data_IF_662807432621
#
_entry.id   IF_662807432621
#
_cell.length_a   1.000
_cell.length_b   1.000
_cell.length_c   1.000
_cell.angle_alpha   90.00
_cell.angle_beta   90.00
_cell.angle_gamma   90.00
#
_symmetry.space_group_name_H-M   'P 1'
#
loop_
_entity.id
_entity.type
_entity.pdbx_description
1 polymer ?
#
# COMPACT_ATOMS: atom_id res chain seq x y z
N UNK A 1 -2.25 32.55 23.32
CA UNK A 1 -2.06 31.47 23.83
C UNK A 1 -1.67 30.82 22.31
N UNK A 2 -0.67 30.62 21.82
CA UNK A 2 -0.07 29.92 20.68
C UNK A 2 -0.13 28.57 20.50
N UNK A 3 -1.45 27.61 20.52
CA UNK A 3 -1.07 26.07 20.69
C UNK A 3 0.28 25.90 19.62
N UNK A 4 1.19 25.77 20.34
CA UNK A 4 2.36 24.95 19.38
C UNK A 4 1.73 23.71 18.83
N UNK A 5 1.19 23.72 18.08
CA UNK A 5 1.59 22.10 17.04
C UNK A 5 2.66 21.40 17.15
N UNK A 6 2.73 20.40 18.16
CA UNK A 6 4.06 19.52 17.57
C UNK A 6 4.14 19.36 16.27
N UNK A 7 5.34 19.51 16.06
CA UNK A 7 5.62 18.90 14.17
C UNK A 7 5.42 18.04 14.62
N UNK A 8 4.37 16.79 14.47
CA UNK A 8 3.86 15.35 14.16
C UNK A 8 4.80 14.80 13.45
N UNK A 9 5.65 13.71 13.98
CA UNK A 9 6.59 13.24 13.06
C UNK A 9 6.33 12.49 11.73
N UNK A 10 6.78 13.20 10.63
CA UNK A 10 6.31 12.43 9.17
C UNK A 10 6.34 10.92 9.15
N UNK A 11 4.80 10.19 10.07
CA UNK A 11 5.02 8.60 9.04
C UNK A 11 4.99 8.08 7.65
N UNK A 12 6.02 7.53 7.07
CA UNK A 12 6.11 7.22 5.63
C UNK A 12 5.83 5.94 5.71
N UNK A 13 4.42 5.51 4.64
CA UNK A 13 3.73 4.75 4.53
C UNK A 13 4.29 4.37 2.95
N UNK A 14 4.15 3.17 2.53
CA UNK A 14 4.35 2.70 1.14
C UNK A 14 3.19 1.25 1.19
N UNK A 15 2.50 1.26 0.07
CA UNK A 15 1.09 0.50 -0.46
C UNK A 15 1.64 -0.35 -1.57
N UNK A 16 1.99 -1.55 -1.26
CA UNK A 16 2.34 -2.44 -2.14
C UNK A 16 1.01 -3.31 -2.61
N UNK A 17 0.35 -3.07 -3.78
CA UNK A 17 -0.59 -3.45 -4.25
C UNK A 17 -1.94 -2.47 -4.35
N UNK A 18 -1.71 -1.93 -5.06
CA UNK A 18 -3.23 -0.50 -5.59
C UNK A 18 -4.37 -1.31 -6.16
N UNK A 19 -4.63 -2.68 -5.70
CA UNK A 19 -6.22 -3.42 -5.91
C UNK A 19 -7.35 -2.11 -5.68
N UNK A 20 -9.05 -2.67 -5.37
CA UNK A 20 -9.56 -2.19 -4.60
C UNK A 20 -9.45 -2.23 -3.55
N UNK A 21 -8.89 -3.42 -2.68
CA UNK A 21 -8.47 -2.95 -1.31
C UNK A 21 -7.75 -2.16 -0.79
N UNK A 22 -6.23 -2.34 -1.55
CA UNK A 22 -5.35 -1.73 -1.57
C UNK A 22 -5.67 0.08 -1.64
N UNK A 23 -6.26 0.33 -2.68
CA UNK A 23 -6.72 1.82 -2.91
C UNK A 23 -7.49 2.00 -1.90
N UNK A 24 -8.60 1.78 -0.98
CA UNK A 24 -9.32 2.09 -0.18
C UNK A 24 -8.50 2.16 1.40
N UNK A 25 -7.52 1.31 2.01
CA UNK A 25 -7.14 1.78 2.78
C UNK A 25 -5.98 2.71 2.57
N UNK A 26 -5.03 3.42 0.93
CA UNK A 26 -4.45 3.88 1.00
C UNK A 26 -5.28 5.49 1.00
N UNK A 27 -6.21 5.55 0.45
CA UNK A 27 -7.29 6.34 0.48
C UNK A 27 -7.48 6.57 2.08
N UNK A 28 -7.86 6.30 2.81
CA UNK A 28 -8.36 6.08 4.44
C UNK A 28 -7.04 6.62 5.07
N UNK A 29 -5.73 6.21 4.96
CA UNK A 29 -4.15 6.41 5.44
C UNK A 29 -3.94 8.05 5.22
N UNK A 30 -4.31 8.40 3.94
CA UNK A 30 -3.77 9.70 2.72
C UNK A 30 -4.73 10.81 3.78
N UNK A 31 -5.67 10.56 4.45
CA UNK A 31 -6.54 11.69 4.97
C UNK A 31 -5.52 11.93 6.53
N UNK A 32 -4.94 11.45 7.00
CA UNK A 32 -4.19 11.69 8.16
C UNK A 32 -2.79 12.39 7.61
N UNK A 33 -2.57 13.96 8.58
CA UNK A 33 -2.13 15.41 7.79
C UNK A 33 -0.24 14.69 8.28
N UNK A 34 -0.27 13.81 8.99
CA UNK A 34 1.51 13.72 8.95
C UNK A 34 1.63 12.25 8.21
N UNK A 35 1.07 11.73 7.10
CA UNK A 35 1.30 10.22 6.90
C UNK A 35 1.72 10.84 5.01
N UNK A 36 2.90 10.20 5.25
CA UNK A 36 3.60 10.67 3.49
C UNK A 36 3.25 9.55 2.79
N UNK A 37 2.62 9.25 1.88
CA UNK A 37 2.18 8.04 1.41
C UNK A 37 2.49 7.73 -0.21
N UNK A 38 3.49 6.49 -0.11
CA UNK A 38 4.09 6.19 -1.44
C UNK A 38 2.95 4.85 -1.92
N UNK A 39 3.27 5.32 -2.91
CA UNK A 39 2.49 3.43 -3.79
C UNK A 39 3.28 2.89 -5.13
N UNK A 40 2.80 1.93 -4.68
CA UNK A 40 3.98 0.91 -5.88
C UNK A 40 3.14 0.20 -6.98
N UNK A 41 2.97 1.56 -8.09
CA UNK A 41 2.05 1.22 -9.25
C UNK A 41 2.36 0.71 -10.40
N UNK A 42 2.31 -0.61 -10.76
CA UNK A 42 2.97 -1.15 -11.83
C UNK A 42 2.34 -1.19 -13.65
N UNK A 43 1.16 -1.47 -13.78
CA UNK A 43 0.23 -1.53 -15.08
C UNK A 43 -0.12 -0.04 -14.93
N UNK A 44 -0.64 -0.09 -14.21
CA UNK A 44 -1.53 1.58 -13.84
C UNK A 44 -0.32 3.03 -13.38
N UNK A 45 0.77 2.79 -13.64
CA UNK A 45 1.34 4.04 -12.99
C UNK A 45 1.53 5.36 -13.96
N UNK A 46 1.03 5.14 -15.12
CA UNK A 46 1.00 6.52 -15.62
C UNK A 46 -0.31 7.37 -15.54
N UNK A 47 -1.10 6.30 -15.09
CA UNK A 47 -2.96 6.74 -14.79
C UNK A 47 -2.84 7.13 -13.48
N UNK A 48 -2.37 6.74 -12.09
CA UNK A 48 -2.14 7.03 -10.98
C UNK A 48 -1.31 8.11 -11.09
N UNK A 49 0.23 8.34 -11.38
CA UNK A 49 0.88 9.25 -11.94
C UNK A 49 -0.05 10.98 -12.01
N UNK A 50 -0.36 10.86 -13.03
CA UNK A 50 -1.30 11.92 -13.86
C UNK A 50 -2.33 11.98 -12.91
N UNK A 51 -3.66 11.77 -12.54
CA UNK A 51 -4.75 11.84 -12.26
C UNK A 51 -4.90 11.20 -10.87
N UNK A 52 -3.85 10.52 -10.07
CA UNK A 52 -4.19 10.38 -8.89
C UNK A 52 -5.17 9.24 -8.54
N UNK A 53 -5.65 8.85 -7.24
CA UNK A 53 -6.63 8.03 -7.16
C UNK A 53 -8.28 8.51 -6.93
N UNK A 54 -9.06 7.68 -7.95
CA UNK A 54 -10.27 8.56 -7.11
C UNK A 54 -10.91 7.15 -6.93
N UNK A 55 -11.49 7.74 -5.56
CA UNK A 55 -12.41 6.81 -4.64
C UNK A 55 -14.07 6.96 -4.82
N UNK A 56 -14.87 6.05 -5.30
CA UNK A 56 -16.57 6.54 -4.68
C UNK A 56 -16.68 5.72 -3.90
N UNK A 57 -17.51 5.92 -3.00
CA UNK A 57 -17.98 5.34 -2.14
C UNK A 57 -19.62 6.53 -1.59
N UNK A 58 -20.93 5.58 -0.79
CA UNK A 58 -21.76 5.84 -0.35
C UNK A 58 -21.06 6.73 0.80
N UNK A 59 -20.26 6.04 1.52
CA UNK A 59 -19.68 6.89 2.88
C UNK A 59 -18.56 8.02 3.15
N UNK A 60 -18.25 7.91 1.78
CA UNK A 60 -16.72 8.90 1.89
C UNK A 60 -17.12 9.96 0.32
N UNK A 61 -18.27 9.90 -0.33
CA UNK A 61 -18.73 10.36 -1.35
C UNK A 61 -17.41 9.81 -2.30
N UNK A 62 -17.63 10.86 -3.42
CA UNK A 62 -16.46 10.99 -4.55
C UNK A 62 -15.33 11.92 -4.28
N UNK A 63 -14.23 11.15 -4.37
CA UNK A 63 -12.81 12.02 -3.60
C UNK A 63 -11.72 11.57 -4.77
N UNK A 64 -10.94 12.32 -5.18
CA UNK A 64 -9.73 12.24 -5.93
C UNK A 64 -8.30 12.58 -4.91
N UNK A 65 -7.31 11.49 -4.97
CA UNK A 65 -6.11 11.89 -3.90
C UNK A 65 -4.95 11.43 -4.52
N UNK A 66 -3.56 12.25 -4.33
CA UNK A 66 -2.70 11.78 -4.68
C UNK A 66 -1.26 11.56 -3.41
N UNK A 67 -1.13 10.47 -3.87
CA UNK A 67 0.14 9.68 -3.44
C UNK A 67 1.54 11.04 -3.09
N UNK A 68 1.91 11.13 -2.53
CA UNK A 68 3.32 11.65 -2.44
C UNK A 68 4.34 11.31 -3.60
N UNK A 69 4.46 10.14 -3.65
CA UNK A 69 5.13 9.32 -4.47
C UNK A 69 4.25 8.26 -5.18
N UNK A 70 5.00 7.81 -6.63
CA UNK A 70 4.17 6.85 -7.15
C UNK A 70 5.58 6.31 -8.18
N UNK A 71 5.93 4.98 -7.55
CA UNK A 71 6.81 4.50 -8.24
C UNK A 71 6.41 3.04 -8.86
N UNK A 72 7.41 2.68 -9.79
CA UNK A 72 6.80 1.04 -10.20
C UNK A 72 7.16 0.23 -9.77
N UNK A 73 8.46 0.19 -8.89
CA UNK A 73 9.34 -0.97 -8.46
C UNK A 73 9.96 -0.49 -7.08
N UNK A 74 9.63 -1.00 -6.10
CA UNK A 74 10.67 -1.37 -4.57
C UNK A 74 11.25 -0.59 -4.89
N UNK A 75 12.63 -1.15 -5.68
CA UNK A 75 13.94 -0.26 -5.95
C UNK A 75 13.99 1.63 -6.16
N UNK A 76 13.20 1.57 -6.65
CA UNK A 76 12.58 3.27 -6.98
C UNK A 76 12.16 4.22 -5.60
N UNK A 77 12.24 3.48 -4.18
CA UNK A 77 11.24 4.07 -3.09
C UNK A 77 12.20 4.97 -2.65
N UNK A 78 11.45 5.80 -1.98
CA UNK A 78 12.85 7.36 -1.96
C UNK A 78 12.50 6.95 -0.03
N UNK A 79 14.00 6.63 -0.09
CA UNK A 79 14.73 6.60 1.84
C UNK A 79 13.59 5.47 2.44
N UNK A 80 13.34 5.41 3.55
CA UNK A 80 13.18 5.20 4.86
C UNK A 80 11.40 5.17 4.99
N UNK A 81 10.73 3.75 5.25
CA UNK A 81 9.92 3.65 5.77
C UNK A 81 9.42 2.95 6.45
N UNK A 82 8.25 3.72 7.88
CA UNK A 82 7.62 3.05 8.66
C UNK A 82 6.78 1.98 9.11
N UNK A 83 6.33 2.36 7.69
CA UNK A 83 5.05 0.88 7.42
C UNK A 83 5.11 0.79 5.34
N UNK A 84 5.35 -0.83 5.39
CA UNK A 84 4.86 -1.17 4.55
C UNK A 84 3.80 -2.02 3.97
N UNK A 85 2.83 -1.82 3.32
CA UNK A 85 1.68 -2.51 3.72
C UNK A 85 1.41 -3.34 2.08
N UNK A 86 1.27 -4.68 2.46
CA UNK A 86 1.01 -5.72 1.32
C UNK A 86 -0.58 -5.99 1.20
N UNK A 87 -0.88 -5.18 -0.23
CA UNK A 87 -2.38 -5.49 -0.04
C UNK A 87 -2.52 -6.16 -1.70
N UNK A 88 -1.65 -6.78 -2.30
CA UNK A 88 -1.75 -8.02 -3.73
C UNK A 88 -2.58 -8.86 -3.39
N UNK A 89 -2.90 -9.87 -3.95
CA UNK A 89 -2.89 -10.97 -4.02
C UNK A 89 -1.83 -12.08 -3.22
N UNK A 90 -2.19 -12.58 -3.01
CA UNK A 90 -1.23 -13.78 -2.26
C UNK A 90 -0.79 -15.09 -3.21
N UNK A 91 -0.60 -14.49 -4.23
CA UNK A 91 -0.63 -16.04 -5.48
C UNK A 91 1.12 -15.83 -5.81
N UNK A 92 2.06 -15.18 -5.35
CA UNK A 92 3.38 -15.24 -5.55
C UNK A 92 3.82 -14.31 -4.14
N UNK A 93 4.09 -15.43 -3.03
CA UNK A 93 4.14 -14.18 -1.93
C UNK A 93 5.97 -14.26 -1.79
N UNK A 94 6.81 -14.89 -2.60
CA UNK A 94 7.88 -15.15 -2.16
C UNK A 94 8.34 -14.31 -3.22
N UNK A 95 8.26 -13.89 -4.33
CA UNK A 95 8.53 -12.94 -5.24
C UNK A 95 8.13 -11.75 -4.81
N UNK A 96 7.57 -11.25 -4.35
CA UNK A 96 6.86 -10.16 -3.67
C UNK A 96 7.47 -10.03 -2.30
N UNK A 97 7.98 -10.50 -0.91
CA UNK A 97 8.31 -10.77 -0.13
C UNK A 97 9.77 -9.89 -0.76
N UNK A 98 10.80 -11.23 -1.28
CA UNK A 98 12.19 -10.61 -2.12
C UNK A 98 11.77 -9.44 -2.41
N UNK A 99 11.26 -9.23 -3.53
CA UNK A 99 11.02 -8.13 -4.05
C UNK A 99 11.46 -6.59 -3.26
N UNK A 100 10.80 -6.83 -1.92
CA UNK A 100 10.20 -5.64 -1.06
C UNK A 100 12.02 -5.69 -0.31
N UNK A 101 12.70 -6.28 -0.32
CA UNK A 101 14.20 -6.07 0.73
C UNK A 101 14.83 -5.13 0.56
N UNK A 102 14.49 -4.22 -0.40
CA UNK A 102 15.57 -3.54 -0.47
C UNK A 102 14.84 -2.06 0.38
N UNK A 103 13.72 -2.10 0.38
CA UNK A 103 12.98 -1.15 1.23
C UNK A 103 12.67 -1.37 2.68
N UNK A 104 12.98 -2.60 3.07
CA UNK A 104 12.88 -3.49 4.40
C UNK A 104 14.27 -3.26 5.21
N UNK A 105 13.80 -2.46 6.23
CA UNK A 105 15.15 -2.51 7.88
C UNK A 105 14.19 -2.80 8.54
N UNK A 106 14.74 -2.86 10.01
CA UNK A 106 14.44 -3.97 11.00
C UNK A 106 13.36 -2.46 11.82
N UNK A 107 13.30 -1.39 11.67
CA UNK A 107 12.51 -0.64 12.25
C UNK A 107 11.19 -0.27 11.56
N UNK A 108 11.05 -1.30 10.39
CA UNK A 108 10.20 -1.33 9.15
C UNK A 108 8.86 -1.94 10.00
N UNK A 109 8.01 -1.51 9.87
CA UNK A 109 6.35 -2.73 10.10
C UNK A 109 5.94 -3.11 8.83
N UNK A 110 5.96 -4.08 8.70
CA UNK A 110 5.19 -4.90 7.57
C UNK A 110 3.39 -5.69 7.92
N UNK A 111 2.36 -4.81 7.58
CA UNK A 111 1.21 -4.69 6.89
C UNK A 111 0.73 -5.68 6.14
N UNK A 112 0.20 -6.87 6.49
CA UNK A 112 -0.51 -8.16 5.26
C UNK A 112 -2.49 -7.86 5.51
N UNK A 113 -2.85 -6.94 4.28
CA UNK A 113 -3.85 -6.97 4.19
C UNK A 113 -3.93 -8.01 2.75
N UNK A 114 -3.86 -9.30 3.30
CA UNK A 114 -4.08 -10.52 2.37
C UNK A 114 -5.06 -11.51 2.77
N UNK A 115 -6.16 -12.17 2.03
CA UNK A 115 -7.14 -13.03 2.43
C UNK A 115 -6.32 -14.27 2.32
N UNK A 116 -6.31 -15.31 3.25
CA UNK A 116 -5.76 -16.40 3.46
C UNK A 116 -5.15 -16.66 4.87
N UNK A 117 -4.66 -17.70 4.90
CA UNK A 117 -4.14 -18.06 6.51
C UNK A 117 -2.58 -18.86 6.11
N UNK A 118 -1.20 -18.41 7.46
CA UNK A 118 0.15 -18.19 7.03
C UNK A 118 0.48 -17.60 6.02
N UNK A 119 -0.02 -16.18 5.22
CA UNK A 119 0.56 -15.22 4.65
C UNK A 119 1.98 -14.58 5.30
N UNK A 120 1.80 -14.44 6.45
CA UNK A 120 2.84 -14.19 7.82
C UNK A 120 4.20 -14.86 7.46
N UNK A 121 4.23 -16.23 7.55
CA UNK A 121 5.11 -17.28 7.76
C UNK A 121 6.55 -16.82 7.11
N UNK A 122 6.24 -16.66 5.40
CA UNK A 122 7.30 -16.34 4.41
C UNK A 122 8.03 -14.98 4.98
N UNK A 123 7.18 -14.20 5.35
CA UNK A 123 7.62 -12.48 5.86
C UNK A 123 8.56 -13.00 6.86
N UNK A 124 8.00 -13.46 7.61
CA UNK A 124 8.64 -13.62 9.27
C UNK A 124 9.77 -14.90 8.81
N UNK A 125 9.99 -15.45 8.14
CA UNK A 125 11.23 -16.19 7.72
C UNK A 125 12.34 -15.43 7.21
N UNK A 126 11.49 -14.22 6.60
CA UNK A 126 12.95 -13.62 5.68
C UNK A 126 13.59 -12.40 6.64
N UNK A 127 12.21 -12.09 6.93
CA UNK A 127 12.36 -10.66 7.81
C UNK A 127 12.27 -10.69 9.51
N UNK A 128 12.90 -11.22 10.26
CA UNK A 128 12.44 -12.52 11.44
C UNK A 128 12.43 -11.01 12.67
N UNK A 129 13.60 -9.58 12.45
CA UNK A 129 13.45 -8.77 13.33
C UNK A 129 12.21 -7.79 13.13
N UNK A 130 11.95 -7.43 11.47
CA UNK A 130 10.67 -6.56 11.82
C UNK A 130 9.32 -6.96 12.28
N UNK A 131 8.73 -5.82 12.73
CA UNK A 131 7.56 -5.82 13.17
C UNK A 131 6.34 -6.67 11.75
N UNK A 132 5.40 -7.25 12.41
CA UNK A 132 4.50 -8.08 11.00
C UNK A 132 3.02 -8.09 12.21
N UNK A 133 2.22 -7.16 11.20
CA UNK A 133 0.79 -6.62 11.42
C UNK A 133 0.18 -7.39 10.22
N UNK A 134 -0.85 -8.70 10.93
CA UNK A 134 -1.69 -9.38 10.20
C UNK A 134 -2.91 -9.02 10.50
N UNK A 135 -3.46 -8.47 9.25
CA UNK A 135 -5.04 -7.93 8.93
C UNK A 135 -6.08 -8.84 8.24
N UNK A 136 -7.13 -8.55 9.27
CA UNK A 136 -8.31 -9.78 7.88
C UNK A 136 -9.15 -8.10 7.97
N UNK A 137 -9.25 -8.06 6.20
CA UNK A 137 -9.95 -6.89 5.87
C UNK A 137 -11.82 -7.05 5.47
N UNK A 138 -12.83 -6.73 6.23
CA UNK A 138 -13.58 -6.89 5.68
C UNK A 138 -14.25 -5.64 5.37
N UNK A 139 -14.76 -5.22 3.57
CA UNK A 139 -14.36 -4.86 2.84
C UNK A 139 -14.95 -4.99 1.31
N UNK A 140 -16.13 -4.59 0.94
CA UNK A 140 -16.56 -4.32 -0.25
C UNK A 140 -15.64 -2.84 -1.06
N UNK A 141 -14.70 -3.70 -2.42
CA UNK A 141 -14.00 -2.92 -3.36
C UNK A 141 -13.91 -3.54 -4.56
N UNK A 142 -14.59 -2.51 -5.62
CA UNK A 142 -13.96 -2.81 -7.36
C UNK A 142 -13.16 -2.05 -8.08
N UNK A 143 -12.25 -2.36 -8.50
CA UNK A 143 -11.69 -1.50 -9.07
C UNK A 143 -11.95 -1.55 -10.57
N UNK A 144 -12.42 -0.47 -11.01
CA UNK A 144 -13.68 -0.07 -12.29
C UNK A 144 -12.82 0.15 -13.29
N UNK A 145 -11.68 0.91 -13.30
CA UNK A 145 -10.46 1.80 -14.11
C UNK A 145 -9.29 2.07 -12.91
N UNK A 146 -8.26 1.36 -14.26
CA UNK A 146 -7.82 0.89 -15.00
C UNK A 146 -8.04 -0.83 -14.92
N UNK A 147 -9.15 -1.17 -15.64
CA UNK A 147 -9.59 -2.72 -15.62
C UNK A 147 -7.87 -3.24 -16.00
N UNK A 148 -7.37 -4.28 -14.99
CA UNK A 148 -6.00 -5.48 -15.13
C UNK A 148 -7.32 -6.26 -16.24
N UNK A 149 -7.01 -6.17 -17.87
CA UNK A 149 -7.13 -7.76 -18.77
C UNK A 149 -6.45 -9.03 -18.44
N UNK A 150 -7.83 -9.87 -17.44
CA UNK A 150 -7.57 -11.75 -17.68
C UNK A 150 -7.18 -11.68 -18.90
N UNK A 151 -6.19 -12.35 -19.19
CA UNK A 151 -5.84 -13.26 -20.55
C UNK A 151 -7.06 -14.12 -20.60
N UNK A 152 -7.75 -13.98 -21.64
CA UNK A 152 -8.66 -14.79 -21.56
C UNK A 152 -7.99 -16.42 -22.10
N UNK A 153 -8.29 -17.06 -21.29
CA UNK A 153 -8.02 -18.69 -21.52
C UNK A 153 -9.09 -18.93 -23.08
N UNK A 154 -8.49 -19.45 -23.99
CA UNK A 154 -9.54 -19.76 -24.70
C UNK A 154 -9.53 -21.42 -24.58
#
# INVERSE_FOLDING_TARGET
>A
MASTAAIEETINVLFYGLGAIGSVYAFIVSRSPNVRLTVVARSNYDAVKQNGLKLISENHGEQTFYPANVIKTPLEAPGHYDYIVCSNKATDQETVAKSLAPIISDDTTIVIIQNGVGNEDLFRALYPHSTIISCVAWTGAIQKTPRRRKPQQE
#
